data_IF_991730751707
#
_entry.id   IF_991730751707
#
_cell.length_a   1.000
_cell.length_b   1.000
_cell.length_c   1.000
_cell.angle_alpha   90.00
_cell.angle_beta   90.00
_cell.angle_gamma   90.00
#
_symmetry.space_group_name_H-M   'P 1'
#
loop_
_entity.id
_entity.type
_entity.pdbx_description
1 polymer ?
#
# COMPACT_ATOMS: atom_id res chain seq x y z
N UNK A 1 56.36 -50.17 35.85
CA UNK A 1 56.38 -49.04 34.58
C UNK A 1 55.06 -48.92 34.34
N UNK A 2 54.35 -47.35 35.41
CA UNK A 2 52.79 -47.16 35.16
C UNK A 2 52.82 -45.67 34.18
N UNK A 3 52.14 -46.09 32.58
CA UNK A 3 51.88 -44.82 32.15
C UNK A 3 51.12 -44.27 32.52
N UNK A 4 50.68 -42.85 32.93
CA UNK A 4 50.05 -41.74 33.41
C UNK A 4 48.92 -41.56 31.75
N UNK A 5 48.09 -41.48 31.81
CA UNK A 5 46.50 -41.30 30.98
C UNK A 5 46.41 -39.94 31.02
N UNK A 6 46.44 -38.67 30.25
CA UNK A 6 46.56 -37.21 30.49
C UNK A 6 45.17 -37.21 29.90
N UNK A 7 44.03 -36.94 30.51
CA UNK A 7 42.72 -36.45 30.34
C UNK A 7 43.01 -35.10 30.01
N UNK A 8 42.55 -34.83 28.61
CA UNK A 8 42.70 -33.52 27.79
C UNK A 8 40.73 -33.26 28.28
N UNK A 9 40.82 -31.93 29.04
CA UNK A 9 39.63 -31.18 29.45
C UNK A 9 38.76 -30.90 27.80
N UNK A 10 37.83 -31.43 27.75
CA UNK A 10 37.06 -30.94 27.00
C UNK A 10 36.48 -29.15 27.45
N UNK A 11 36.72 -28.36 27.07
CA UNK A 11 36.47 -26.83 27.22
C UNK A 11 34.76 -26.78 26.85
N UNK A 12 33.89 -26.39 27.44
CA UNK A 12 32.32 -25.92 26.92
C UNK A 12 32.67 -25.10 25.74
N UNK A 13 32.05 -25.36 24.93
CA UNK A 13 31.95 -24.31 23.94
C UNK A 13 30.60 -23.71 24.04
N UNK A 14 31.50 -21.99 24.26
CA UNK A 14 29.92 -21.43 24.75
C UNK A 14 29.19 -20.79 23.79
N UNK A 15 28.41 -21.60 23.68
CA UNK A 15 26.60 -20.71 23.23
C UNK A 15 26.40 -19.28 23.20
N UNK A 16 27.08 -18.75 21.95
CA UNK A 16 27.34 -17.60 21.36
C UNK A 16 25.31 -17.24 21.38
N UNK A 17 24.61 -16.41 22.45
CA UNK A 17 23.47 -16.34 22.38
C UNK A 17 23.04 -15.53 21.87
N UNK A 18 22.83 -15.59 20.35
CA UNK A 18 22.43 -14.26 19.69
C UNK A 18 21.47 -13.17 20.15
N UNK A 19 21.97 -11.84 20.41
CA UNK A 19 21.18 -11.43 20.61
C UNK A 19 19.78 -11.01 20.41
N UNK A 20 19.15 -11.66 19.55
CA UNK A 20 17.70 -11.50 19.05
C UNK A 20 16.71 -10.16 19.67
N UNK A 21 16.34 -9.17 18.71
CA UNK A 21 15.14 -8.93 19.60
C UNK A 21 13.89 -10.02 19.22
N UNK A 22 13.68 -10.11 20.85
CA UNK A 22 12.46 -10.50 20.96
C UNK A 22 11.40 -10.09 20.60
N UNK A 23 11.04 -10.43 19.35
CA UNK A 23 9.70 -9.78 18.57
C UNK A 23 8.29 -9.89 19.17
N UNK A 24 8.46 -11.10 20.10
CA UNK A 24 7.18 -10.93 20.82
C UNK A 24 6.80 -10.58 21.80
N UNK A 25 8.01 -10.14 22.63
CA UNK A 25 8.02 -9.13 23.82
C UNK A 25 7.69 -7.56 23.47
N UNK A 26 7.77 -7.47 22.09
CA UNK A 26 7.16 -5.93 21.53
C UNK A 26 5.77 -5.99 21.50
N UNK A 27 4.70 -5.76 21.91
CA UNK A 27 2.94 -5.60 21.69
C UNK A 27 3.11 -4.68 20.97
N UNK A 28 2.18 -5.26 19.82
CA UNK A 28 1.89 -4.90 18.43
C UNK A 28 3.04 -5.22 17.38
N UNK A 29 4.44 -5.47 17.43
CA UNK A 29 5.32 -5.84 16.60
C UNK A 29 5.26 -6.98 15.50
N UNK A 30 4.70 -8.42 15.93
CA UNK A 30 3.84 -9.06 15.34
C UNK A 30 3.49 -8.54 14.43
N UNK A 31 1.88 -7.94 15.42
CA UNK A 31 0.83 -7.97 14.20
C UNK A 31 1.01 -6.72 13.15
N UNK A 32 1.84 -5.61 13.08
CA UNK A 32 2.10 -5.05 12.19
C UNK A 32 3.52 -5.95 11.23
N UNK A 33 4.36 -6.56 11.93
CA UNK A 33 5.03 -7.83 10.35
C UNK A 33 4.09 -7.87 9.53
N UNK A 34 2.86 -8.87 9.97
CA UNK A 34 2.01 -9.68 9.24
C UNK A 34 1.41 -8.84 8.49
N UNK A 35 0.66 -7.72 9.08
CA UNK A 35 -0.32 -6.72 8.59
C UNK A 35 0.64 -6.06 7.53
N UNK A 36 1.91 -5.99 7.23
CA UNK A 36 2.72 -5.82 6.40
C UNK A 36 3.25 -6.22 5.08
N UNK A 37 3.36 -7.56 5.15
CA UNK A 37 3.48 -8.79 4.57
C UNK A 37 2.54 -9.43 4.07
N UNK A 38 1.20 -9.21 4.49
CA UNK A 38 -0.05 -9.44 3.89
C UNK A 38 -0.56 -8.15 2.88
N UNK A 39 -0.05 -6.96 3.20
CA UNK A 39 -0.51 -5.92 2.48
C UNK A 39 0.56 -6.21 1.39
N UNK A 40 1.79 -6.12 1.47
CA UNK A 40 2.72 -6.49 0.12
C UNK A 40 2.49 -7.43 -0.75
N UNK A 41 1.92 -8.35 -0.25
CA UNK A 41 1.84 -9.78 -0.96
C UNK A 41 0.14 -9.85 -1.84
N UNK A 42 -0.72 -8.90 -0.90
CA UNK A 42 -1.69 -8.71 -1.40
C UNK A 42 -1.96 -7.68 -3.20
N UNK A 43 -1.07 -6.82 -2.61
CA UNK A 43 -0.39 -5.78 -3.56
C UNK A 43 0.00 -6.23 -4.57
N UNK A 44 0.75 -7.33 -4.89
CA UNK A 44 1.73 -7.32 -5.61
C UNK A 44 0.83 -8.52 -6.56
N UNK A 45 -0.05 -9.29 -5.99
CA UNK A 45 -1.49 -9.96 -6.95
C UNK A 45 -2.18 -9.09 -7.59
N UNK A 46 -2.02 -8.01 -7.30
CA UNK A 46 -3.32 -7.13 -7.52
C UNK A 46 -2.26 -6.35 -8.96
N UNK A 47 -0.82 -6.03 -8.45
CA UNK A 47 -0.28 -5.46 -9.59
C UNK A 47 0.06 -6.55 -10.68
N UNK A 48 0.24 -7.94 -10.59
CA UNK A 48 0.52 -8.76 -12.05
C UNK A 48 -1.05 -9.08 -12.79
N UNK A 49 -1.80 -8.54 -12.06
CA UNK A 49 -3.49 -8.46 -12.65
C UNK A 49 -3.24 -7.38 -13.54
N UNK A 50 -3.01 -5.94 -13.26
CA UNK A 50 -2.67 -4.74 -14.29
C UNK A 50 -2.04 -5.25 -15.06
N UNK A 51 -0.75 -5.98 -14.95
CA UNK A 51 0.35 -6.09 -16.69
C UNK A 51 -0.48 -5.91 -17.62
N UNK A 52 -1.51 -6.27 -17.96
CA UNK A 52 -2.08 -6.35 -19.62
C UNK A 52 -2.52 -5.10 -19.57
N UNK A 53 -2.82 -4.21 -18.62
CA UNK A 53 -3.47 -2.77 -18.79
C UNK A 53 -2.78 -1.90 -18.98
N UNK A 54 -1.23 -2.01 -18.60
CA UNK A 54 -0.29 -1.36 -18.58
C UNK A 54 -0.20 -0.31 -17.64
N UNK A 55 -0.94 -0.77 -16.45
CA UNK A 55 -1.16 0.31 -15.12
C UNK A 55 -0.04 -0.48 -14.08
N UNK A 56 0.12 0.51 -13.23
CA UNK A 56 0.38 -0.03 -11.74
C UNK A 56 -0.92 0.20 -11.17
N UNK A 57 -1.06 -0.27 -9.87
CA UNK A 57 -2.17 -0.70 -8.89
C UNK A 57 -2.53 0.92 -8.45
N UNK A 58 -1.35 2.09 -7.89
CA UNK A 58 -1.50 3.44 -7.51
C UNK A 58 -1.70 4.38 -8.37
N UNK A 59 -1.58 3.99 -9.98
CA UNK A 59 -1.77 4.26 -10.99
C UNK A 59 -2.92 4.27 -10.95
N UNK A 60 -4.33 3.11 -11.11
CA UNK A 60 -5.24 2.71 -11.21
C UNK A 60 -6.03 3.62 -10.02
N UNK A 61 -5.70 3.31 -8.57
CA UNK A 61 -6.32 4.43 -7.67
C UNK A 61 -6.19 5.98 -7.93
N UNK A 62 -5.38 6.43 -8.81
CA UNK A 62 -5.71 7.62 -9.13
C UNK A 62 -6.71 7.66 -10.11
N UNK A 63 -6.84 6.80 -11.22
CA UNK A 63 -8.07 6.80 -11.95
C UNK A 63 -9.44 6.48 -11.03
N UNK A 64 -9.36 5.76 -10.21
CA UNK A 64 -10.66 5.26 -9.37
C UNK A 64 -11.04 6.94 -8.90
N UNK A 65 -9.96 7.24 -8.43
CA UNK A 65 -10.31 8.31 -7.39
C UNK A 65 -10.88 10.17 -8.20
N UNK A 66 -10.45 9.99 -9.70
CA UNK A 66 -10.63 10.92 -10.16
C UNK A 66 -12.11 10.55 -10.70
N UNK A 67 -12.42 9.21 -11.68
CA UNK A 67 -14.13 8.66 -11.26
C UNK A 67 -15.04 8.86 -10.42
N UNK A 68 -14.68 8.59 -9.65
CA UNK A 68 -15.43 8.90 -8.22
C UNK A 68 -15.87 10.45 -7.98
N UNK A 69 -14.82 11.12 -7.89
CA UNK A 69 -14.90 12.78 -8.18
C UNK A 69 -15.47 13.52 -9.40
N UNK A 70 -15.71 12.82 -10.30
CA UNK A 70 -16.53 13.70 -11.02
C UNK A 70 -15.60 14.21 -12.31
N UNK A 71 -14.31 13.39 -12.61
CA UNK A 71 -13.59 13.22 -13.22
C UNK A 71 -11.97 13.82 -13.32
N UNK A 72 -12.16 15.06 -11.94
CA UNK A 72 -11.36 16.02 -12.04
C UNK A 72 -10.82 16.47 -10.39
N UNK A 73 -9.64 15.78 -10.07
CA UNK A 73 -9.32 16.80 -8.50
C UNK A 73 -7.90 17.22 -8.54
N UNK A 74 -7.71 18.37 -7.33
CA UNK A 74 -5.67 18.28 -7.62
C UNK A 74 -4.56 17.74 -7.00
N UNK A 75 -3.94 18.02 -7.36
CA UNK A 75 -2.73 16.35 -6.97
C UNK A 75 -2.47 16.79 -5.76
N UNK A 76 -3.03 17.55 -4.66
CA UNK A 76 -3.36 17.67 -3.24
C UNK A 76 -4.41 16.89 -2.40
N UNK A 77 -4.98 16.90 -3.26
CA UNK A 77 -6.88 16.29 -3.07
C UNK A 77 -6.52 14.80 -3.29
N UNK A 78 -5.70 14.16 -3.83
CA UNK A 78 -5.43 12.69 -4.53
C UNK A 78 -4.04 12.25 -3.63
N UNK A 79 -3.21 13.43 -3.21
CA UNK A 79 -1.82 12.79 -1.72
C UNK A 79 -2.53 12.60 -0.54
N UNK A 80 -3.61 13.71 -0.47
CA UNK A 80 -4.16 13.24 0.79
C UNK A 80 -5.36 11.91 0.84
N UNK A 81 -6.18 11.75 -0.54
CA UNK A 81 -6.68 10.26 -0.57
C UNK A 81 -5.90 9.31 -0.22
N UNK A 82 -4.64 9.64 -1.07
CA UNK A 82 -3.84 8.11 -1.00
C UNK A 82 -3.43 7.69 0.31
N UNK A 83 -3.24 9.18 0.92
CA UNK A 83 -1.96 9.38 2.17
C UNK A 83 -0.76 9.30 2.09
N UNK A 84 -0.13 9.82 0.42
CA UNK A 84 1.20 9.57 -0.16
C UNK A 84 1.51 11.39 -0.56
N UNK A 85 2.84 11.28 -0.39
CA UNK A 85 4.09 12.64 -0.30
C UNK A 85 3.72 13.01 -1.80
N UNK A 86 3.55 14.38 -1.73
CA UNK A 86 3.44 15.19 -3.21
C UNK A 86 4.27 14.81 -4.48
N UNK A 87 5.24 14.27 -3.76
CA UNK A 87 6.15 14.01 -4.61
C UNK A 87 6.15 13.08 -5.33
N UNK A 88 5.51 11.92 -4.81
CA UNK A 88 4.68 10.65 -5.23
C UNK A 88 3.42 10.71 -6.49
N UNK A 89 3.03 11.71 -5.54
CA UNK A 89 1.84 11.82 -6.87
C UNK A 89 2.39 12.71 -8.01
N UNK A 90 3.13 13.52 -8.05
CA UNK A 90 3.38 14.74 -9.22
C UNK A 90 4.44 13.05 -10.03
N UNK A 91 4.73 11.96 -9.84
CA UNK A 91 5.57 10.98 -10.19
C UNK A 91 4.45 9.89 -10.82
N UNK A 92 2.98 9.93 -10.04
CA UNK A 92 2.30 9.15 -10.47
C UNK A 92 1.57 9.78 -11.58
N UNK A 93 1.00 10.98 -11.58
CA UNK A 93 0.32 11.79 -12.38
C UNK A 93 1.26 12.07 -13.92
N UNK A 94 2.50 11.98 -13.67
CA UNK A 94 3.42 12.22 -15.00
C UNK A 94 3.24 10.93 -15.45
N UNK A 95 3.25 9.66 -15.22
CA UNK A 95 2.90 8.53 -15.88
C UNK A 95 1.77 8.30 -16.34
N UNK A 96 0.76 8.46 -15.81
CA UNK A 96 -0.62 8.95 -16.45
C UNK A 96 -0.76 9.74 -17.47
N UNK A 97 -0.53 10.62 -17.41
CA UNK A 97 0.25 12.02 -18.73
C UNK A 97 0.87 11.63 -20.13
N UNK A 98 1.94 10.99 -19.73
CA UNK A 98 2.20 10.24 -20.70
C UNK A 98 2.10 9.26 -21.40
N UNK A 99 0.92 8.76 -20.94
CA UNK A 99 -0.01 7.49 -21.70
C UNK A 99 -1.30 8.43 -21.85
N UNK A 100 -1.54 9.54 -21.79
CA UNK A 100 -2.67 10.23 -22.38
C UNK A 100 -3.93 9.83 -21.73
N UNK A 101 -3.75 9.33 -20.22
CA UNK A 101 -4.81 8.89 -19.41
C UNK A 101 -5.88 9.95 -19.14
N UNK A 102 -4.40 11.10 -18.34
CA UNK A 102 -5.13 12.08 -17.48
C UNK A 102 -4.55 13.51 -18.33
N UNK A 103 -5.02 14.40 -18.16
CA UNK A 103 -4.29 15.72 -18.58
C UNK A 103 -3.93 16.91 -17.22
N UNK A 104 -3.25 17.35 -17.38
CA UNK A 104 -3.01 19.22 -16.04
C UNK A 104 -3.31 20.08 -16.45
N UNK A 105 -4.03 20.34 -15.58
CA UNK A 105 -4.50 22.50 -15.55
C UNK A 105 -4.04 22.89 -14.22
N UNK A 106 -3.25 24.09 -14.93
CA UNK A 106 -2.71 24.39 -13.43
C UNK A 106 -3.92 25.54 -13.65
N UNK A 107 -4.23 26.01 -12.18
CA UNK A 107 -5.28 26.58 -11.63
C UNK A 107 -5.12 28.11 -11.86
N UNK A 108 -5.79 28.67 -12.55
CA UNK A 108 -5.47 30.49 -12.71
C UNK A 108 -5.68 30.98 -11.77
N UNK A 109 -6.48 30.77 -10.77
CA UNK A 109 -6.47 31.85 -9.66
C UNK A 109 -5.02 31.77 -8.13
N UNK A 110 -4.83 30.28 -8.28
CA UNK A 110 -3.78 29.81 -7.37
C UNK A 110 -2.78 29.24 -8.37
N UNK A 111 -1.73 29.56 -8.52
CA UNK A 111 -0.73 28.66 -9.34
C UNK A 111 0.21 27.57 -8.97
N UNK A 112 -0.28 27.52 -7.31
CA UNK A 112 0.45 26.46 -6.49
C UNK A 112 -1.03 24.93 -6.77
N UNK A 113 -2.13 24.98 -7.01
CA UNK A 113 -3.17 24.21 -7.69
C UNK A 113 -2.87 23.80 -8.55
N UNK A 114 -2.84 22.38 -9.37
CA UNK A 114 -2.46 21.39 -10.52
C UNK A 114 -3.52 20.29 -10.38
N UNK A 115 -4.90 20.67 -11.16
CA UNK A 115 -5.93 20.33 -11.53
C UNK A 115 -5.23 19.11 -12.42
N UNK A 116 -5.96 17.62 -12.20
CA UNK A 116 -5.85 16.57 -13.20
C UNK A 116 -6.86 16.13 -13.20
N UNK A 117 -7.34 15.89 -14.50
CA UNK A 117 -8.52 15.18 -15.18
C UNK A 117 -8.04 14.21 -16.13
N UNK A 118 -9.40 13.49 -15.49
CA UNK A 118 -9.70 12.24 -16.74
C UNK A 118 -9.98 12.54 -18.27
N UNK A 119 -9.07 11.82 -18.64
CA UNK A 119 -9.00 12.01 -20.20
C UNK A 119 -9.97 10.84 -20.83
N UNK A 120 -10.93 11.38 -21.85
CA UNK A 120 -11.58 10.03 -22.70
C UNK A 120 -10.74 8.74 -22.23
N UNK A 121 -9.74 8.51 -22.80
CA UNK A 121 -8.53 7.29 -22.99
C UNK A 121 -8.90 7.30 -21.44
N UNK A 122 -8.16 7.49 -20.61
CA UNK A 122 -8.46 7.45 -19.21
C UNK A 122 -9.86 6.56 -18.80
N UNK A 123 -10.81 7.21 -18.86
CA UNK A 123 -12.35 6.67 -19.19
C UNK A 123 -12.30 5.10 -19.28
N UNK A 124 -11.75 4.77 -20.42
CA UNK A 124 -12.03 3.66 -20.94
C UNK A 124 -11.14 2.71 -20.70
N UNK A 125 -9.58 2.80 -20.27
CA UNK A 125 -8.69 2.24 -19.70
C UNK A 125 -9.11 2.10 -18.27
N UNK A 126 -9.76 3.03 -17.35
CA UNK A 126 -10.23 2.16 -15.89
C UNK A 126 -11.62 1.27 -16.03
N UNK A 127 -12.42 1.70 -17.39
CA UNK A 127 -13.61 0.96 -17.53
C UNK A 127 -12.77 -0.71 -17.89
N UNK A 128 -11.89 -0.77 -18.59
CA UNK A 128 -11.36 -2.17 -18.73
C UNK A 128 -10.69 -3.09 -17.64
N UNK A 129 -9.81 -2.04 -17.09
CA UNK A 129 -8.40 -2.37 -15.93
C UNK A 129 -9.41 -2.36 -14.33
N UNK A 130 -10.72 -2.02 -14.01
CA UNK A 130 -11.39 -1.99 -12.68
C UNK A 130 -11.62 -3.54 -12.51
N UNK A 131 -12.32 -3.46 -13.52
CA UNK A 131 -13.35 -4.89 -12.96
C UNK A 131 -12.09 -6.30 -13.17
N UNK A 132 -11.23 -5.63 -13.57
CA UNK A 132 -10.01 -7.15 -13.38
C UNK A 132 -9.52 -6.99 -12.29
N UNK A 133 -9.08 -6.33 -11.49
CA UNK A 133 -8.40 -5.44 -10.37
C UNK A 133 -9.75 -5.68 -9.33
N UNK A 134 -10.67 -5.85 -9.54
CA UNK A 134 -12.11 -5.92 -8.29
C UNK A 134 -11.91 -7.26 -8.20
N UNK A 135 -12.09 -8.34 -8.96
CA UNK A 135 -12.31 -9.89 -9.09
C UNK A 135 -10.95 -10.13 -8.80
N UNK A 136 -9.95 -9.93 -8.58
CA UNK A 136 -8.58 -10.31 -7.94
C UNK A 136 -8.67 -10.13 -6.82
N UNK A 137 -9.10 -8.72 -6.32
CA UNK A 137 -9.43 -8.72 -4.34
C UNK A 137 -10.36 -9.39 -3.87
N UNK A 138 -11.55 -9.69 -4.66
CA UNK A 138 -12.65 -10.21 -4.27
C UNK A 138 -12.11 -11.64 -4.07
N UNK A 139 -11.61 -12.01 -5.04
CA UNK A 139 -10.77 -13.84 -4.85
C UNK A 139 -9.49 -14.08 -3.52
N UNK A 140 -8.62 -13.11 -3.53
CA UNK A 140 -8.24 -13.18 -2.38
C UNK A 140 -8.81 -13.09 -1.03
N UNK A 141 -10.13 -12.61 -1.16
CA UNK A 141 -11.14 -12.36 0.78
C UNK A 141 -11.88 -13.56 0.63
N UNK A 142 -12.06 -14.51 -0.76
CA UNK A 142 -12.95 -15.60 -0.52
C UNK A 142 -12.22 -16.22 0.29
N UNK A 143 -11.24 -16.48 1.27
CA UNK A 143 -10.76 -17.64 2.06
C UNK A 143 -11.30 -16.76 3.53
N UNK A 144 -11.55 -15.73 3.80
CA UNK A 144 -12.44 -15.32 4.76
C UNK A 144 -14.22 -15.15 5.26
N UNK A 145 -14.13 -15.38 6.48
CA UNK A 145 -15.54 -15.50 6.60
C UNK A 145 -16.46 -14.49 6.96
N UNK A 146 -17.99 -14.28 6.96
CA UNK A 146 -18.35 -12.45 6.91
C UNK A 146 -17.97 -12.28 8.12
N UNK A 147 -17.84 -13.13 9.30
CA UNK A 147 -17.35 -12.06 10.44
C UNK A 147 -16.24 -11.86 10.68
N UNK A 148 -15.18 -12.91 10.00
CA UNK A 148 -13.87 -12.29 9.59
C UNK A 148 -13.55 -10.91 8.63
N UNK A 149 -14.52 -10.67 7.59
CA UNK A 149 -14.49 -10.12 6.48
C UNK A 149 -14.77 -8.32 7.37
N UNK A 150 -15.79 -8.79 8.62
CA UNK A 150 -16.45 -7.54 9.11
C UNK A 150 -15.20 -6.83 10.55
N UNK A 151 -14.35 -8.09 10.95
CA UNK A 151 -13.45 -7.92 11.70
C UNK A 151 -12.08 -6.96 11.42
N UNK A 152 -11.64 -7.64 10.33
CA UNK A 152 -11.01 -6.80 9.66
C UNK A 152 -11.34 -5.56 9.30
N UNK A 153 -12.06 -5.41 8.39
CA UNK A 153 -12.97 -3.56 8.53
C UNK A 153 -12.74 -3.07 9.34
N UNK A 154 -13.43 -3.37 10.74
CA UNK A 154 -13.37 -2.85 12.13
C UNK A 154 -12.40 -2.35 12.23
N UNK A 155 -10.81 -3.48 12.73
CA UNK A 155 -9.86 -3.13 13.15
C UNK A 155 -9.11 -2.66 12.02
N UNK A 156 -9.14 -2.10 10.67
CA UNK A 156 -8.26 -1.87 9.46
C UNK A 156 -8.65 0.04 9.61
N UNK A 157 -10.01 -0.17 9.65
CA UNK A 157 -10.62 1.38 10.19
C UNK A 157 -10.26 1.75 11.39
N UNK A 158 -10.14 1.40 12.88
CA UNK A 158 -9.25 1.96 13.75
C UNK A 158 -8.18 2.20 13.61
N UNK A 159 -7.02 1.67 12.99
CA UNK A 159 -5.81 1.88 12.65
C UNK A 159 -5.85 3.06 11.85
N UNK A 160 -6.16 2.83 11.17
CA UNK A 160 -6.72 3.60 9.71
C UNK A 160 -7.09 5.42 10.78
N UNK A 161 -7.83 5.30 11.06
CA UNK A 161 -8.44 6.75 12.09
C UNK A 161 -7.55 7.11 12.48
N UNK A 162 -6.73 6.70 13.40
CA UNK A 162 -5.63 6.71 15.02
C UNK A 162 -4.46 7.22 13.56
N UNK A 163 -3.79 6.46 12.79
CA UNK A 163 -2.80 6.87 12.03
C UNK A 163 -2.76 7.85 11.03
N UNK A 164 -4.35 8.33 10.52
CA UNK A 164 -4.61 9.83 10.07
C UNK A 164 -4.80 10.70 11.06
N UNK A 165 -5.28 10.73 11.91
CA UNK A 165 -4.85 11.51 13.45
C UNK A 165 -3.92 12.04 13.71
N UNK A 166 -2.95 11.36 13.65
CA UNK A 166 -1.22 11.14 14.04
C UNK A 166 -0.75 12.05 12.58
N UNK A 167 -0.97 12.23 11.83
CA UNK A 167 0.05 12.48 10.42
C UNK A 167 -1.04 14.10 10.03
N UNK A 168 -2.08 14.36 10.85
CA UNK A 168 -3.25 15.39 10.77
C UNK A 168 -3.83 15.80 9.29
N UNK A 169 -4.22 14.81 8.50
CA UNK A 169 -4.84 14.06 7.80
C UNK A 169 -6.30 14.00 7.73
N UNK A 170 -7.23 14.80 7.05
CA UNK A 170 -8.20 14.39 6.69
C UNK A 170 -9.08 14.09 5.59
N UNK A 171 -9.95 13.07 6.07
CA UNK A 171 -10.24 12.71 4.27
C UNK A 171 -11.87 13.01 3.87
N UNK A 172 -12.01 13.92 4.72
CA UNK A 172 -13.21 14.46 5.05
C UNK A 172 -13.61 15.58 3.56
N UNK A 173 -14.64 14.96 2.63
CA UNK A 173 -15.05 16.21 1.63
C UNK A 173 -14.43 14.58 0.21
N UNK A 174 -13.82 13.91 0.70
CA UNK A 174 -13.51 13.26 -0.63
C UNK A 174 -14.45 11.90 -1.16
#
# INVERSE_FOLDING_TARGET
MARRSTSAGRRPKTAQRKRGVDIEAVRGLSEWIILYQAYNAVFKVQELGLLSFNLSLPQLHVLTLLTYAGGELTTGEIGRAMVKASQTITGLVDRLEVQNLVERRFDRSDRRKTWVRLTDTGRERFAKAFPAATRLGEDLFTVLKDDELAALRSVASKLRHVALQRLNVSLEGL
#
